data_IF_127639255641
#
_entry.id   IF_127639255641
#
_cell.length_a   1.000
_cell.length_b   1.000
_cell.length_c   1.000
_cell.angle_alpha   90.00
_cell.angle_beta   90.00
_cell.angle_gamma   90.00
#
_symmetry.space_group_name_H-M   'P 1'
#
loop_
_entity.id
_entity.type
_entity.pdbx_description
1 polymer ?
#
# COMPACT_ATOMS: atom_id res chain seq x y z
N UNK A 1 17.08 7.08 -40.22
CA UNK A 1 16.09 6.17 -39.36
C UNK A 1 16.50 6.66 -37.96
N UNK A 2 14.98 7.31 -37.42
CA UNK A 2 14.61 8.39 -36.35
C UNK A 2 14.73 7.71 -35.55
N UNK A 3 15.62 7.70 -34.49
CA UNK A 3 15.47 7.14 -32.91
C UNK A 3 14.34 7.51 -32.29
N UNK A 4 13.01 7.18 -32.42
CA UNK A 4 11.87 7.53 -31.44
C UNK A 4 12.02 7.22 -29.76
N UNK A 5 12.83 8.04 -29.58
CA UNK A 5 13.10 8.06 -27.62
C UNK A 5 11.27 8.51 -27.72
N UNK A 6 10.35 7.43 -27.08
CA UNK A 6 9.28 7.29 -26.64
C UNK A 6 10.01 8.32 -25.14
N UNK A 7 9.32 9.43 -24.85
CA UNK A 7 9.10 9.73 -23.52
C UNK A 7 7.93 8.98 -23.27
N UNK A 8 8.89 8.39 -22.31
CA UNK A 8 7.33 7.79 -21.61
C UNK A 8 7.27 8.97 -20.47
N UNK A 9 5.65 9.12 -20.79
CA UNK A 9 4.46 10.15 -20.21
C UNK A 9 5.00 10.31 -18.71
N UNK A 10 5.21 9.40 -17.95
CA UNK A 10 5.55 9.23 -16.81
C UNK A 10 7.17 9.55 -16.06
N UNK A 11 7.81 9.81 -16.87
CA UNK A 11 9.26 10.44 -16.65
C UNK A 11 10.25 9.24 -16.19
N UNK A 12 9.63 7.93 -15.65
CA UNK A 12 10.19 7.02 -15.05
C UNK A 12 11.42 6.20 -15.94
N UNK A 13 12.36 6.43 -15.48
CA UNK A 13 13.86 5.82 -15.96
C UNK A 13 14.52 4.70 -15.26
N UNK A 14 15.05 3.51 -16.28
CA UNK A 14 15.62 2.54 -15.11
C UNK A 14 16.78 3.52 -14.71
N UNK A 15 16.43 2.81 -12.90
CA UNK A 15 17.74 3.56 -12.25
C UNK A 15 17.52 4.80 -11.59
N UNK A 16 16.68 5.11 -11.97
CA UNK A 16 15.95 6.58 -10.91
C UNK A 16 14.84 6.13 -9.67
N UNK A 17 15.02 6.96 -8.59
CA UNK A 17 13.90 6.90 -7.55
C UNK A 17 12.36 7.57 -8.00
N UNK A 18 11.52 7.23 -7.33
CA UNK A 18 10.35 7.78 -7.10
C UNK A 18 9.75 7.49 -5.82
N UNK A 19 8.95 8.40 -5.64
CA UNK A 19 8.22 7.96 -4.12
C UNK A 19 7.08 9.12 -4.33
N UNK A 20 5.96 9.00 -3.62
CA UNK A 20 4.73 9.45 -3.82
C UNK A 20 3.84 8.78 -2.38
N UNK A 21 2.99 9.31 -2.37
CA UNK A 21 2.08 9.43 -0.56
C UNK A 21 0.36 9.61 -1.19
N UNK A 22 0.15 8.63 -0.47
CA UNK A 22 -1.19 8.77 -0.71
C UNK A 22 -2.16 8.81 0.39
N UNK A 23 -3.79 9.19 0.66
CA UNK A 23 -4.72 9.29 1.57
C UNK A 23 -6.01 8.91 0.66
N UNK A 24 -6.35 7.29 2.49
CA UNK A 24 -7.53 7.01 2.16
C UNK A 24 -7.66 6.04 2.80
N UNK A 25 -8.67 4.85 2.98
CA UNK A 25 -9.47 4.09 4.00
C UNK A 25 -8.46 2.66 3.64
N UNK A 26 -8.69 2.18 5.02
CA UNK A 26 -8.80 1.02 5.44
C UNK A 26 -9.95 -0.06 6.25
N UNK A 27 -10.17 -1.07 5.60
CA UNK A 27 -11.11 -1.51 5.94
C UNK A 27 -11.00 -2.67 6.90
N UNK A 28 -12.21 -2.79 7.48
CA UNK A 28 -11.71 -4.52 8.54
C UNK A 28 -10.26 -4.56 9.17
N UNK A 29 -10.24 -3.60 9.61
CA UNK A 29 -9.40 -3.39 10.95
C UNK A 29 -9.84 -4.15 12.31
N UNK A 30 -8.67 -4.84 13.00
CA UNK A 30 -9.27 -5.30 14.53
C UNK A 30 -10.84 -4.94 15.09
N UNK A 31 -10.64 -4.30 15.09
CA UNK A 31 -11.87 -2.84 15.69
C UNK A 31 -13.73 -3.62 14.43
N UNK A 32 -13.42 -3.89 13.53
CA UNK A 32 -13.92 -4.45 12.24
C UNK A 32 -14.69 -2.88 11.70
N UNK A 33 -14.19 -1.66 11.49
CA UNK A 33 -14.31 -0.55 11.22
C UNK A 33 -13.60 -0.10 9.89
N UNK A 34 -14.08 0.56 9.11
CA UNK A 34 -13.36 1.72 8.18
C UNK A 34 -12.76 2.59 8.79
N UNK A 35 -11.16 2.69 8.65
CA UNK A 35 -10.42 3.34 9.21
C UNK A 35 -9.97 4.54 8.12
N UNK A 36 -9.56 5.52 8.69
CA UNK A 36 -8.85 6.41 7.50
C UNK A 36 -7.61 6.18 7.43
N UNK A 37 -6.94 6.28 6.60
CA UNK A 37 -5.75 5.44 6.36
C UNK A 37 -4.61 6.64 5.53
N UNK A 38 -3.18 6.61 5.67
CA UNK A 38 -2.29 7.10 4.92
C UNK A 38 -0.71 5.84 4.15
N UNK A 39 -0.74 6.29 3.26
CA UNK A 39 0.30 5.08 2.33
C UNK A 39 1.63 6.08 2.16
N UNK A 40 2.42 5.84 2.28
CA UNK A 40 3.88 5.94 1.63
C UNK A 40 4.69 5.11 0.90
N UNK A 41 5.17 5.80 -0.26
CA UNK A 41 6.52 4.91 -0.99
C UNK A 41 7.29 5.06 -1.65
N UNK A 42 8.35 4.93 -1.96
CA UNK A 42 9.81 5.15 -2.43
C UNK A 42 9.87 3.78 -3.31
N UNK A 43 10.41 3.71 -4.65
CA UNK A 43 10.73 3.04 -5.34
C UNK A 43 11.86 2.82 -6.26
N UNK A 44 12.43 1.96 -6.40
CA UNK A 44 13.65 2.13 -7.70
C UNK A 44 13.36 1.32 -8.93
N UNK A 45 13.60 2.16 -10.06
CA UNK A 45 12.93 1.40 -11.14
C UNK A 45 13.68 0.69 -11.83
N UNK A 46 13.69 -0.22 -11.74
CA UNK A 46 14.57 -1.82 -11.95
C UNK A 46 14.72 -2.17 -13.66
N UNK A 47 13.21 -1.87 -13.88
CA UNK A 47 13.25 -2.05 -16.04
C UNK A 47 12.15 -1.00 -16.45
N UNK A 48 12.05 -1.01 -17.35
CA UNK A 48 10.94 -0.08 -18.13
C UNK A 48 9.73 -0.01 -17.28
N UNK A 49 8.68 -0.82 -16.85
CA UNK A 49 8.00 -0.91 -16.48
C UNK A 49 7.68 -1.76 -14.93
N UNK A 50 8.86 -2.01 -14.24
CA UNK A 50 9.59 -2.47 -13.48
C UNK A 50 9.85 -1.68 -12.07
N UNK A 51 9.08 -1.65 -10.90
CA UNK A 51 9.85 -1.50 -9.80
C UNK A 51 10.09 -2.15 -8.57
N UNK A 52 11.02 -1.82 -7.73
CA UNK A 52 10.90 -2.05 -6.38
C UNK A 52 11.11 -0.67 -4.98
N UNK A 53 10.60 -1.28 -3.71
CA UNK A 53 10.64 -0.36 -3.24
C UNK A 53 9.99 -0.20 -1.85
N UNK A 54 10.21 0.13 -0.63
CA UNK A 54 9.42 0.32 0.67
C UNK A 54 8.21 0.82 0.23
N UNK A 55 7.42 0.04 1.42
CA UNK A 55 5.86 0.97 1.42
C UNK A 55 5.36 0.78 2.71
N UNK A 56 4.69 2.04 3.21
CA UNK A 56 4.92 1.94 4.64
C UNK A 56 2.58 2.64 4.65
N UNK A 57 2.41 1.85 4.98
CA UNK A 57 0.82 1.91 5.33
C UNK A 57 0.72 2.57 6.76
N UNK A 58 -0.11 3.24 7.12
CA UNK A 58 -0.75 3.75 8.81
C UNK A 58 -2.52 4.13 8.69
N UNK A 59 -2.87 2.98 9.01
CA UNK A 59 -4.26 3.77 9.68
C UNK A 59 -4.73 3.80 10.85
N UNK A 60 -5.62 5.24 11.54
CA UNK A 60 -5.90 4.79 13.09
C UNK A 60 -7.26 5.38 13.50
N UNK A 61 -8.01 5.30 14.48
CA UNK A 61 -8.83 6.53 14.84
C UNK A 61 -9.21 6.23 16.33
N UNK A 62 -8.87 7.49 16.99
CA UNK A 62 -8.25 7.66 18.23
C UNK A 62 -7.85 6.98 19.25
N UNK A 63 -7.56 5.78 19.63
CA UNK A 63 -6.84 5.28 20.69
C UNK A 63 -5.97 3.54 20.02
N UNK A 64 -6.84 3.55 18.83
CA UNK A 64 -6.26 2.40 18.02
C UNK A 64 -5.31 2.79 16.78
N UNK A 65 -4.51 2.53 16.36
CA UNK A 65 -3.54 2.26 15.22
C UNK A 65 -3.21 0.92 14.58
N UNK A 66 -3.00 0.93 13.06
CA UNK A 66 -2.42 0.18 12.48
C UNK A 66 -1.29 0.89 11.76
N UNK A 67 0.14 0.01 11.73
CA UNK A 67 1.30 0.23 10.93
C UNK A 67 2.28 -0.93 10.53
N UNK A 68 1.76 -0.91 9.20
CA UNK A 68 2.01 -1.35 8.23
C UNK A 68 3.77 -1.18 7.08
N UNK A 69 4.49 -2.15 7.46
CA UNK A 69 5.75 -1.98 6.16
C UNK A 69 6.06 -3.19 5.31
N UNK A 70 5.57 -3.14 4.21
CA UNK A 70 6.30 -3.61 2.81
C UNK A 70 7.56 -3.38 1.70
N UNK A 71 7.94 -4.33 1.74
CA UNK A 71 8.48 -4.08 -0.15
C UNK A 71 7.66 -4.51 -1.18
N UNK A 72 7.78 -4.07 -1.95
CA UNK A 72 6.23 -3.91 -2.90
C UNK A 72 7.54 -3.96 -4.09
N UNK A 73 7.06 -5.19 -4.82
CA UNK A 73 6.84 -4.82 -6.67
C UNK A 73 5.77 -4.38 -7.24
N UNK A 74 5.98 -2.86 -8.29
CA UNK A 74 4.77 -2.98 -9.05
C UNK A 74 5.40 -3.07 -10.19
N UNK A 75 4.20 -3.47 -11.37
CA UNK A 75 4.48 -3.31 -12.77
C UNK A 75 3.09 -2.28 -13.74
N UNK A 76 3.73 -1.73 -14.39
CA UNK A 76 2.90 -0.57 -15.26
C UNK A 76 2.17 -1.44 -16.63
N UNK A 77 1.53 -0.74 -16.75
CA UNK A 77 0.80 -1.31 -18.13
C UNK A 77 -0.07 -0.49 -19.05
N UNK A 78 0.24 0.07 -19.62
CA UNK A 78 -0.32 1.27 -20.84
C UNK A 78 -1.45 0.72 -21.11
N UNK A 79 -2.35 1.75 -20.73
CA UNK A 79 -3.83 1.56 -21.56
C UNK A 79 -4.07 2.12 -22.59
N UNK A 80 -4.17 1.30 -23.42
CA UNK A 80 -4.33 1.67 -24.97
C UNK A 80 -5.01 3.01 -25.41
N UNK A 81 -4.80 3.91 -26.47
CA UNK A 81 -5.39 5.09 -26.38
C UNK A 81 -5.19 6.19 -25.35
N UNK A 82 -4.63 5.98 -24.53
CA UNK A 82 -4.28 7.39 -23.30
C UNK A 82 -3.26 7.84 -24.01
N UNK A 83 -2.18 7.51 -24.87
CA UNK A 83 -0.65 7.89 -25.48
C UNK A 83 0.29 7.84 -24.42
N UNK A 84 0.25 7.00 -23.56
CA UNK A 84 1.22 6.93 -22.02
C UNK A 84 0.93 7.73 -20.73
N UNK A 85 -0.06 8.44 -21.09
CA UNK A 85 -0.89 9.49 -19.97
C UNK A 85 -1.60 8.31 -18.77
N UNK A 86 -2.03 7.33 -18.65
CA UNK A 86 -2.77 6.66 -17.92
C UNK A 86 -2.51 4.96 -18.27
N UNK A 87 -1.40 4.93 -16.89
CA UNK A 87 -1.19 2.79 -16.69
C UNK A 87 -2.03 2.57 -15.67
N UNK A 88 -2.18 1.47 -15.47
CA UNK A 88 -2.90 0.40 -14.81
C UNK A 88 -1.28 -0.31 -14.12
N UNK A 89 -1.74 0.12 -12.85
CA UNK A 89 -0.34 -0.36 -11.82
C UNK A 89 -0.90 -1.59 -11.39
N UNK A 90 -0.07 -3.21 -11.37
CA UNK A 90 -0.35 -4.29 -10.59
C UNK A 90 0.79 -3.98 -9.37
N UNK A 91 0.44 -4.19 -8.49
CA UNK A 91 1.20 -4.22 -6.99
C UNK A 91 1.23 -5.53 -6.29
N UNK A 92 2.46 -5.98 -5.65
CA UNK A 92 2.62 -7.21 -4.72
C UNK A 92 3.54 -6.60 -3.77
N UNK A 93 3.23 -7.36 -2.58
CA UNK A 93 4.45 -7.43 -1.45
C UNK A 93 4.76 -8.23 -0.27
N UNK A 94 5.66 -8.17 0.48
CA UNK A 94 5.50 -9.05 1.90
C UNK A 94 6.06 -8.02 2.46
N UNK A 95 6.01 -7.86 3.96
CA UNK A 95 6.32 -7.39 4.95
C UNK A 95 5.53 -7.84 6.26
N UNK A 96 5.13 -6.63 7.08
CA UNK A 96 4.58 -6.68 8.45
C UNK A 96 3.67 -5.99 8.77
N UNK A 97 2.76 -6.22 9.45
CA UNK A 97 1.95 -5.27 10.78
C UNK A 97 2.13 -5.48 11.85
N UNK A 98 1.78 -3.92 12.64
CA UNK A 98 1.48 -4.32 13.88
C UNK A 98 0.04 -3.02 13.93
N UNK A 99 -0.75 -3.60 15.00
CA UNK A 99 -1.59 -3.17 15.42
C UNK A 99 -1.68 -2.91 16.91
N UNK A 100 -2.02 -1.39 17.54
CA UNK A 100 -2.45 -1.06 18.53
C UNK A 100 -3.62 -1.18 19.23
N UNK A 101 -4.07 -1.45 20.34
CA UNK A 101 -5.67 -1.57 20.89
C UNK A 101 -5.30 -0.75 22.28
N UNK A 102 -5.80 0.19 22.43
CA UNK A 102 -6.08 0.80 24.17
C UNK A 102 -7.51 0.40 24.91
N UNK A 103 -7.34 -0.25 25.69
CA UNK A 103 -8.73 -0.70 26.22
C UNK A 103 -9.17 1.10 26.71
N UNK A 104 -10.10 1.46 26.63
CA UNK A 104 -10.32 2.68 27.31
C UNK A 104 -10.73 2.43 28.73
N UNK A 105 -11.36 1.17 28.90
CA UNK A 105 -12.15 1.05 30.60
C UNK A 105 -10.95 1.00 31.40
N UNK A 106 -9.93 0.08 31.03
CA UNK A 106 -8.42 -0.43 31.62
C UNK A 106 -6.83 0.44 31.17
N UNK A 107 -7.09 1.44 30.33
CA UNK A 107 -6.17 2.04 29.69
C UNK A 107 -4.66 1.32 29.57
N UNK A 108 -5.24 0.05 29.71
CA UNK A 108 -3.77 -1.28 28.90
C UNK A 108 -3.73 -0.95 27.66
N UNK A 109 -2.87 -0.89 26.82
CA UNK A 109 -2.52 -1.04 25.71
C UNK A 109 -2.12 -2.40 25.13
N UNK A 110 -2.67 -3.23 24.46
CA UNK A 110 -2.52 -4.16 23.46
C UNK A 110 -1.55 -4.02 22.13
N UNK A 111 -0.78 -4.64 21.86
CA UNK A 111 -0.13 -4.88 20.68
C UNK A 111 0.01 -6.12 20.29
N UNK A 112 -0.30 -5.85 18.82
CA UNK A 112 -0.04 -7.21 18.11
C UNK A 112 0.51 -7.16 16.88
N UNK A 113 1.24 -8.25 15.93
CA UNK A 113 2.42 -7.81 14.93
C UNK A 113 2.25 -9.30 14.33
N UNK A 114 1.98 -8.69 12.92
CA UNK A 114 1.92 -10.17 12.31
C UNK A 114 2.58 -9.60 10.46
N UNK A 115 2.70 -10.72 9.99
CA UNK A 115 3.02 -10.83 8.67
C UNK A 115 1.90 -9.62 7.69
N UNK A 116 2.10 -9.47 6.22
CA UNK A 116 1.60 -8.77 5.80
C UNK A 116 2.23 -8.56 4.21
N UNK A 117 1.18 -9.32 3.45
CA UNK A 117 0.71 -9.48 2.12
C UNK A 117 -0.11 -8.36 1.51
N UNK A 118 0.21 -7.11 0.79
CA UNK A 118 -0.03 -6.43 0.36
C UNK A 118 -0.38 -6.89 -1.60
N UNK A 119 -1.48 -7.42 -2.26
CA UNK A 119 -1.88 -7.44 -2.97
C UNK A 119 -2.85 -6.04 -3.82
N UNK A 120 -2.47 -5.57 -5.22
CA UNK A 120 -3.66 -4.64 -5.35
C UNK A 120 -3.11 -4.62 -6.89
N UNK A 121 -4.07 -3.45 -7.37
CA UNK A 121 -4.30 -2.58 -8.77
C UNK A 121 -4.26 -1.31 -8.59
N UNK A 122 -3.97 -0.77 -9.48
CA UNK A 122 -4.32 0.64 -9.24
C UNK A 122 -3.92 1.54 -10.72
N UNK A 123 -3.88 2.59 -10.58
CA UNK A 123 -4.38 3.65 -11.78
C UNK A 123 -3.58 4.69 -11.28
N UNK A 124 -2.33 5.00 -12.37
CA UNK A 124 -1.58 6.37 -12.88
C UNK A 124 -1.57 7.33 -13.77
N UNK A 125 -2.25 8.46 -13.49
CA UNK A 125 -2.60 9.80 -14.66
C UNK A 125 -1.60 10.38 -14.51
N UNK A 126 -0.53 10.25 -15.57
CA UNK A 126 0.77 11.79 -15.34
C UNK A 126 -0.27 13.16 -15.33
N UNK A 127 -0.38 14.32 -14.65
CA UNK A 127 -1.08 15.72 -14.79
C UNK A 127 0.12 16.54 -15.37
N UNK A 128 1.50 16.47 -15.30
CA UNK A 128 2.31 17.19 -15.57
C UNK A 128 3.87 16.31 -15.45
N UNK A 129 4.94 16.46 -16.47
CA UNK A 129 6.20 16.39 -16.47
C UNK A 129 6.26 16.04 -14.90
N UNK A 130 6.75 14.43 -14.10
CA UNK A 130 6.92 14.52 -12.63
C UNK A 130 6.35 14.66 -11.33
N UNK A 131 5.02 14.79 -12.18
CA UNK A 131 3.50 14.73 -11.56
C UNK A 131 2.44 13.73 -11.82
N UNK A 132 2.23 12.49 -11.13
CA UNK A 132 1.48 11.87 -11.43
C UNK A 132 -0.12 12.04 -10.41
N UNK A 133 -1.10 11.63 -10.71
CA UNK A 133 -2.29 10.88 -10.00
C UNK A 133 -2.10 9.73 -10.12
N UNK A 134 -2.87 8.70 -8.26
CA UNK A 134 -2.77 8.01 -8.07
C UNK A 134 -3.78 7.55 -7.21
N UNK A 135 -4.44 6.61 -7.62
CA UNK A 135 -5.47 5.34 -7.13
C UNK A 135 -5.12 4.00 -6.95
N UNK A 136 -5.12 3.52 -6.12
CA UNK A 136 -5.10 2.11 -5.92
C UNK A 136 -5.48 1.71 -4.64
N UNK A 137 -6.08 0.08 -5.23
CA UNK A 137 -6.94 -0.43 -4.12
C UNK A 137 -6.06 -1.37 -4.23
N UNK A 138 -6.27 -2.24 -2.39
CA UNK A 138 -5.19 -3.12 -2.43
C UNK A 138 -5.68 -4.06 -1.19
N UNK A 139 -5.61 -5.14 -1.38
CA UNK A 139 -5.66 -6.63 0.05
C UNK A 139 -4.78 -6.77 0.34
N UNK A 140 -4.61 -6.44 1.54
CA UNK A 140 -4.00 -6.23 2.79
C UNK A 140 -4.16 -7.95 3.64
N UNK A 141 -3.20 -8.74 2.90
CA UNK A 141 -3.44 -10.57 3.64
C UNK A 141 -2.94 -10.46 5.02
N UNK A 142 -3.26 -10.81 6.09
CA UNK A 142 -2.70 -10.44 7.25
C UNK A 142 -3.31 -11.28 8.53
N UNK A 143 -2.62 -11.55 9.74
CA UNK A 143 -3.64 -12.52 10.77
C UNK A 143 -3.39 -11.70 12.10
N UNK A 144 -3.73 -10.26 11.75
CA UNK A 144 -4.05 -9.24 12.70
C UNK A 144 -5.58 -9.31 12.94
N UNK A 145 -5.42 -9.58 14.30
CA UNK A 145 -7.31 -9.51 14.34
C UNK A 145 -8.50 -10.54 14.93
N UNK A 146 -7.21 -11.56 15.90
CA UNK A 146 -7.90 -12.32 16.29
C UNK A 146 -7.55 -12.93 17.80
N UNK A 147 -7.82 -13.06 18.67
CA UNK A 147 -7.88 -13.38 20.10
C UNK A 147 -7.11 -14.20 20.34
N UNK A 148 -5.74 -13.18 20.94
CA UNK A 148 -4.71 -13.74 21.51
C UNK A 148 -5.18 -13.46 23.19
N UNK A 149 -5.54 -14.78 23.70
CA UNK A 149 -6.09 -14.69 25.05
C UNK A 149 -4.69 -14.82 25.58
N UNK A 150 -4.32 -13.89 26.36
CA UNK A 150 -2.91 -13.90 27.55
C UNK A 150 -3.32 -15.09 28.73
N UNK A 151 -2.77 -16.28 28.42
CA UNK A 151 -2.20 -17.49 29.34
C UNK A 151 -3.12 -18.72 29.28
N UNK A 152 -4.06 -18.59 28.08
CA UNK A 152 -4.38 -20.05 27.51
C UNK A 152 -4.07 -20.10 25.97
N UNK A 153 -3.81 -20.88 25.52
CA UNK A 153 -3.38 -21.46 24.31
C UNK A 153 -4.87 -21.29 23.30
N UNK A 154 -5.09 -20.58 22.39
CA UNK A 154 -5.85 -20.57 21.20
C UNK A 154 -5.07 -19.67 20.12
N UNK A 155 -3.86 -20.48 19.24
CA UNK A 155 -3.75 -19.70 18.65
C UNK A 155 -4.49 -20.15 16.97
N UNK A 156 -5.76 -19.32 16.82
CA UNK A 156 -6.45 -19.49 15.62
C UNK A 156 -5.67 -18.39 14.48
N UNK A 157 -4.85 -18.96 13.75
CA UNK A 157 -4.59 -18.22 12.53
C UNK A 157 -5.34 -18.48 11.32
N UNK A 158 -6.34 -17.25 11.74
CA UNK A 158 -7.05 -17.22 10.26
C UNK A 158 -6.56 -15.52 9.43
N UNK A 159 -6.83 -16.15 8.52
CA UNK A 159 -6.04 -15.21 7.38
C UNK A 159 -6.88 -13.59 7.32
N UNK A 160 -6.80 -12.77 7.99
CA UNK A 160 -7.67 -11.59 7.65
C UNK A 160 -7.08 -11.07 6.66
N UNK A 161 -8.47 -10.34 5.91
CA UNK A 161 -8.07 -9.22 4.39
C UNK A 161 -8.78 -8.35 5.01
N UNK A 162 -7.68 -7.06 4.92
CA UNK A 162 -7.93 -5.94 5.19
C UNK A 162 -7.63 -5.31 3.77
N UNK A 163 -8.81 -4.54 2.82
CA UNK A 163 -9.27 -3.99 1.89
C UNK A 163 -8.65 -2.47 1.89
N UNK A 164 -7.87 -1.65 1.23
CA UNK A 164 -7.58 -0.28 1.42
C UNK A 164 -7.93 -0.22 0.07
N UNK A 165 -7.98 1.35 0.26
CA UNK A 165 -8.19 2.39 -1.30
C UNK A 165 -7.19 3.56 -0.71
N UNK A 166 -6.73 4.13 -1.61
CA UNK A 166 -5.62 5.31 -1.86
C UNK A 166 -5.83 6.20 -2.75
N UNK A 167 -5.80 7.52 -2.88
CA UNK A 167 -5.61 8.13 -3.49
C UNK A 167 -4.36 9.25 -3.25
N UNK A 168 -3.45 9.23 -4.21
CA UNK A 168 -2.57 9.71 -4.11
C UNK A 168 -1.84 10.69 -5.19
N UNK A 169 -0.45 11.17 -5.01
CA UNK A 169 0.46 11.32 -6.05
C UNK A 169 1.95 10.68 -5.78
N UNK A 170 2.49 10.54 -6.85
CA UNK A 170 3.37 10.15 -7.13
C UNK A 170 4.42 10.94 -7.93
N UNK A 171 5.99 11.29 -7.45
CA UNK A 171 6.61 12.33 -8.14
C UNK A 171 8.27 11.87 -8.38
#
# INVERSE_FOLDING_TARGET
MAAHGDADAHGMKVGQWTGGAGVGFLGNTPDGVLEFGLDGHVEYVIAERLSIGPMVQYAGTGNDFLFGLSAQVKYWWDIPGTQGATELVLQGGLGFVRAGITDTDSGTANTYGSFLIPIGVGVDHAVSPGLVLTADLLLNFTSVGETVLAGGREFDLHTNIMPAFYLGVRF
#
